data_IF_084230397962
#
_entry.id   IF_084230397962
#
_cell.length_a   1.000
_cell.length_b   1.000
_cell.length_c   1.000
_cell.angle_alpha   90.00
_cell.angle_beta   90.00
_cell.angle_gamma   90.00
#
_symmetry.space_group_name_H-M   'P 1'
#
loop_
_entity.id
_entity.type
_entity.pdbx_description
1 polymer ?
#
# COMPACT_ATOMS: atom_id res chain seq x y z
N UNK A 1 -18.44 -22.34 -34.36
CA UNK A 1 -19.15 -22.26 -32.52
C UNK A 1 -18.21 -23.37 -31.76
N UNK A 2 -17.28 -22.66 -31.05
CA UNK A 2 -16.67 -22.84 -29.94
C UNK A 2 -17.45 -22.98 -28.22
N UNK A 3 -17.99 -23.93 -28.10
CA UNK A 3 -19.08 -24.11 -26.84
C UNK A 3 -17.94 -24.15 -25.84
N UNK A 4 -17.64 -23.43 -24.89
CA UNK A 4 -16.81 -23.71 -23.34
C UNK A 4 -17.56 -24.07 -22.83
N UNK A 5 -17.59 -25.25 -22.07
CA UNK A 5 -18.70 -25.36 -20.60
C UNK A 5 -17.46 -25.56 -19.48
N UNK A 6 -17.44 -24.86 -18.60
CA UNK A 6 -16.77 -25.00 -17.44
C UNK A 6 -17.68 -25.43 -16.22
N UNK A 7 -17.42 -26.68 -15.59
CA UNK A 7 -18.01 -27.32 -13.99
C UNK A 7 -17.16 -26.89 -13.28
N UNK A 8 -17.41 -26.21 -12.76
CA UNK A 8 -16.71 -25.90 -10.98
C UNK A 8 -17.94 -26.25 -9.78
N UNK A 9 -16.71 -27.16 -9.37
CA UNK A 9 -17.13 -27.61 -7.79
C UNK A 9 -16.74 -26.59 -7.11
N UNK A 10 -17.08 -26.00 -5.95
CA UNK A 10 -16.96 -25.54 -4.63
C UNK A 10 -15.53 -25.39 -4.72
N UNK A 11 -14.60 -24.46 -4.78
CA UNK A 11 -13.65 -23.95 -4.16
C UNK A 11 -14.01 -22.02 -4.07
N UNK A 12 -13.31 -21.69 -3.18
CA UNK A 12 -13.57 -20.34 -2.28
C UNK A 12 -13.76 -19.06 -3.79
N UNK A 13 -14.60 -18.64 -4.01
CA UNK A 13 -14.87 -17.05 -4.54
C UNK A 13 -13.56 -16.83 -4.93
N UNK A 14 -13.41 -17.16 -6.44
CA UNK A 14 -12.22 -15.80 -7.13
C UNK A 14 -13.24 -14.42 -6.87
N UNK A 15 -12.60 -13.60 -6.72
CA UNK A 15 -13.36 -12.16 -6.41
C UNK A 15 -13.75 -12.02 -8.12
N UNK A 16 -13.27 -12.42 -9.15
CA UNK A 16 -13.71 -11.70 -10.92
C UNK A 16 -15.24 -12.53 -10.49
N UNK A 17 -15.73 -13.50 -9.89
CA UNK A 17 -17.21 -14.17 -9.81
C UNK A 17 -18.08 -13.55 -9.59
N UNK A 18 -18.26 -12.68 -8.37
CA UNK A 18 -18.74 -12.14 -8.02
C UNK A 18 -19.64 -10.83 -8.49
N UNK A 19 -18.67 -10.40 -9.23
CA UNK A 19 -18.57 -9.28 -10.29
C UNK A 19 -19.85 -9.68 -11.63
N UNK A 20 -19.79 -10.88 -12.02
CA UNK A 20 -20.32 -11.93 -12.51
C UNK A 20 -21.92 -11.93 -12.44
N UNK A 21 -22.59 -12.18 -11.29
CA UNK A 21 -24.13 -12.50 -11.05
C UNK A 21 -24.33 -10.90 -10.55
N UNK A 22 -25.31 -10.91 -11.68
CA UNK A 22 -26.50 -9.72 -11.22
C UNK A 22 -27.65 -10.00 -10.24
N UNK A 23 -27.32 -10.12 -8.81
CA UNK A 23 -28.17 -10.37 -7.33
C UNK A 23 -29.82 -9.74 -8.35
N UNK A 24 -30.63 -10.46 -7.85
CA UNK A 24 -31.77 -9.55 -7.84
C UNK A 24 -32.08 -8.49 -7.52
N UNK A 25 -32.39 -7.38 -8.42
CA UNK A 25 -32.86 -5.96 -8.27
C UNK A 25 -33.24 -5.77 -7.51
N UNK A 26 -34.10 -6.16 -6.43
CA UNK A 26 -34.64 -5.65 -5.29
C UNK A 26 -34.27 -7.47 -4.13
N UNK A 27 -33.51 -6.62 -3.00
CA UNK A 27 -32.95 -7.92 -2.12
C UNK A 27 -33.49 -6.84 -0.39
N UNK A 28 -33.68 -7.48 0.42
CA UNK A 28 -33.99 -7.50 1.53
C UNK A 28 -33.41 -8.41 2.60
N UNK A 29 -32.54 -7.80 4.00
CA UNK A 29 -31.75 -8.59 4.41
C UNK A 29 -31.74 -7.61 5.85
N UNK A 30 -31.76 -8.02 6.87
CA UNK A 30 -32.12 -8.20 8.35
C UNK A 30 -30.59 -8.08 9.45
N UNK A 31 -29.73 -6.91 9.51
CA UNK A 31 -28.58 -7.17 10.32
C UNK A 31 -28.99 -6.78 11.80
N UNK A 32 -28.22 -7.42 12.41
CA UNK A 32 -28.50 -7.24 14.34
C UNK A 32 -27.53 -6.44 14.79
N UNK A 33 -28.16 -5.02 15.35
CA UNK A 33 -26.88 -4.47 15.59
C UNK A 33 -27.00 -4.32 17.48
N UNK A 34 -27.92 -4.91 17.74
CA UNK A 34 -27.86 -5.10 19.34
C UNK A 34 -28.79 -6.11 19.84
N UNK A 35 -28.73 -6.00 21.22
CA UNK A 35 -30.19 -7.02 21.65
C UNK A 35 -31.31 -6.84 21.45
N UNK A 36 -31.84 -5.46 20.72
CA UNK A 36 -33.09 -5.32 20.54
C UNK A 36 -33.03 -4.53 19.38
N UNK A 37 -31.80 -4.12 18.96
CA UNK A 37 -32.07 -3.16 17.72
C UNK A 37 -30.93 -4.32 15.79
N UNK A 38 -32.33 -3.62 15.29
CA UNK A 38 -32.29 -4.41 13.69
C UNK A 38 -31.93 -2.89 13.00
N UNK A 39 -31.68 -3.23 11.69
CA UNK A 39 -31.63 -2.70 10.65
C UNK A 39 -31.51 -3.68 9.04
N UNK A 40 -32.81 -3.18 8.35
CA UNK A 40 -33.44 -3.75 7.40
C UNK A 40 -32.67 -3.10 6.27
N UNK A 41 -31.96 -3.51 5.68
CA UNK A 41 -31.25 -3.29 4.44
C UNK A 41 -32.36 -3.53 3.41
N UNK A 42 -32.38 -2.28 2.16
CA UNK A 42 -33.64 -2.34 1.08
C UNK A 42 -33.16 -1.93 -0.03
N UNK A 43 -33.09 -1.84 -1.23
CA UNK A 43 -32.25 -1.56 -2.65
C UNK A 43 -32.34 0.17 -2.58
N UNK A 44 -33.47 0.65 -1.90
CA UNK A 44 -33.89 2.56 -1.92
C UNK A 44 -32.96 2.44 -0.60
N UNK A 45 -32.62 1.92 0.18
CA UNK A 45 -31.79 2.12 1.62
C UNK A 45 -32.55 1.33 3.07
N UNK A 46 -31.51 2.22 3.92
CA UNK A 46 -31.69 1.10 5.18
C UNK A 46 -32.40 1.94 6.17
N UNK A 47 -33.40 1.14 6.99
CA UNK A 47 -34.10 1.38 8.23
C UNK A 47 -33.93 0.26 9.69
N UNK A 48 -33.42 1.31 10.10
CA UNK A 48 -33.68 1.53 11.71
C UNK A 48 -34.67 0.93 12.95
N UNK A 49 -34.99 -0.37 12.64
CA UNK A 49 -35.93 -1.11 14.02
C UNK A 49 -36.12 -0.93 14.71
N UNK A 50 -36.87 -1.22 16.17
CA UNK A 50 -36.36 -1.20 17.53
C UNK A 50 -36.88 -2.35 18.49
N UNK A 51 -37.96 -3.06 17.61
CA UNK A 51 -38.30 -4.12 17.91
C UNK A 51 -38.79 -5.19 16.97
N UNK A 52 -38.54 -5.85 16.01
CA UNK A 52 -38.66 -6.90 15.01
C UNK A 52 -40.03 -7.39 15.71
N UNK A 53 -40.67 -7.98 16.58
CA UNK A 53 -42.07 -8.69 17.08
C UNK A 53 -43.20 -7.76 16.71
N UNK A 54 -42.83 -6.58 16.65
CA UNK A 54 -44.38 -5.28 16.16
C UNK A 54 -43.66 -5.02 14.60
N UNK A 55 -42.87 -6.25 13.94
CA UNK A 55 -42.95 -5.73 12.31
C UNK A 55 -44.23 -6.28 11.66
N UNK A 56 -44.54 -5.66 11.13
CA UNK A 56 -45.99 -6.35 9.85
C UNK A 56 -46.05 -5.92 8.47
N UNK A 57 -47.04 -6.61 7.39
CA UNK A 57 -47.24 -6.48 6.04
C UNK A 57 -48.56 -5.65 6.18
N UNK A 58 -48.82 -4.52 5.47
CA UNK A 58 -50.00 -4.28 5.22
C UNK A 58 -50.51 -3.96 3.81
N UNK A 59 -50.91 -3.86 3.26
CA UNK A 59 -52.31 -3.68 1.88
C UNK A 59 -52.42 -2.32 2.19
N UNK A 60 -51.79 -1.12 1.05
CA UNK A 60 -52.53 0.41 1.50
C UNK A 60 -51.87 0.77 0.22
N UNK A 61 -53.08 1.28 -0.35
CA UNK A 61 -53.30 2.48 -1.63
C UNK A 61 -52.32 1.36 -2.61
N UNK A 62 -53.02 0.43 -3.26
CA UNK A 62 -52.40 -0.94 -4.10
C UNK A 62 -50.61 -1.19 -3.59
N UNK A 63 -50.19 -0.93 -2.45
CA UNK A 63 -48.94 -1.35 -2.24
C UNK A 63 -48.78 -2.16 -1.15
N UNK A 64 -47.86 -3.22 -0.74
CA UNK A 64 -47.11 -3.36 0.67
C UNK A 64 -46.67 -2.68 0.88
N UNK A 65 -46.93 -2.31 2.24
CA UNK A 65 -45.69 -1.16 3.46
C UNK A 65 -46.00 -2.10 4.44
N UNK A 66 -44.62 -1.78 4.70
CA UNK A 66 -44.18 -2.38 6.16
C UNK A 66 -44.35 -1.42 7.09
N UNK A 67 -44.67 -2.09 8.19
CA UNK A 67 -45.57 -1.23 9.35
C UNK A 67 -44.78 -1.69 10.84
N UNK A 68 -44.19 -0.63 12.09
CA UNK A 68 -43.64 -0.55 13.07
C UNK A 68 -44.95 -0.70 14.08
N UNK A 69 -45.71 -1.70 15.11
CA UNK A 69 -46.69 -1.49 15.61
C UNK A 69 -47.84 -0.79 14.65
N UNK A 70 -47.87 0.68 15.31
CA UNK A 70 -48.82 0.94 14.52
C UNK A 70 -48.99 2.27 13.66
N UNK A 71 -47.28 2.39 12.79
CA UNK A 71 -46.93 3.34 11.90
C UNK A 71 -46.43 2.55 11.12
N UNK A 72 -46.78 3.04 9.83
CA UNK A 72 -45.53 2.66 8.59
C UNK A 72 -44.66 3.17 8.54
N UNK A 73 -43.53 2.28 8.73
CA UNK A 73 -42.25 2.56 8.64
C UNK A 73 -42.08 3.66 7.39
N UNK A 74 -40.29 4.64 7.77
CA UNK A 74 -40.23 5.74 7.30
C UNK A 74 -39.23 4.92 6.43
N UNK A 75 -38.86 5.49 5.24
CA UNK A 75 -37.34 5.56 4.62
C UNK A 75 -37.33 6.92 3.52
N UNK A 76 -36.87 7.52 4.19
CA UNK A 76 -36.35 8.94 3.14
C UNK A 76 -37.71 9.71 3.42
N UNK A 77 -38.25 9.40 4.36
CA UNK A 77 -39.13 10.41 4.52
C UNK A 77 -40.82 9.56 3.80
N UNK A 78 -40.37 8.75 3.55
CA UNK A 78 -41.72 7.81 2.60
C UNK A 78 -42.14 6.12 3.50
N UNK A 79 -42.77 6.07 2.80
CA UNK A 79 -43.44 4.55 3.47
C UNK A 79 -42.44 4.13 2.82
N UNK A 80 -41.71 2.90 3.78
CA UNK A 80 -41.41 1.87 2.77
C UNK A 80 -42.66 1.01 2.40
N UNK A 81 -42.29 0.61 1.47
CA UNK A 81 -42.81 0.08 0.29
C UNK A 81 -42.33 -1.59 0.11
N UNK A 82 -42.61 -2.82 0.24
CA UNK A 82 -42.20 -3.81 -0.61
C UNK A 82 -43.16 -4.55 -1.31
N UNK A 83 -42.56 -4.57 -2.77
CA UNK A 83 -42.74 -5.14 -3.56
C UNK A 83 -43.39 -6.56 -4.03
N UNK A 84 -44.60 -6.75 -4.67
CA UNK A 84 -45.68 -7.89 -4.57
C UNK A 84 -44.75 -9.23 -4.78
N UNK A 85 -43.19 -8.66 -5.82
CA UNK A 85 -42.70 -9.97 -6.52
C UNK A 85 -41.03 -10.13 -5.64
N UNK A 86 -40.84 -9.28 -4.46
CA UNK A 86 -40.10 -9.72 -3.47
C UNK A 86 -40.55 -10.66 -2.59
N UNK A 87 -41.82 -11.25 -2.63
CA UNK A 87 -42.44 -12.38 -1.85
C UNK A 87 -42.06 -13.85 -2.21
N UNK A 88 -41.20 -14.55 -2.13
CA UNK A 88 -40.96 -15.83 -2.28
C UNK A 88 -41.12 -17.00 -1.43
N UNK A 89 -41.28 -18.08 -2.34
CA UNK A 89 -41.53 -19.53 -1.75
C UNK A 89 -43.08 -19.89 -2.21
N UNK A 90 -43.05 -21.32 -1.58
CA UNK A 90 -44.35 -22.10 -2.09
C UNK A 90 -45.22 -21.43 -1.76
N UNK A 91 -45.46 -20.80 -0.66
CA UNK A 91 -47.11 -20.22 -0.44
C UNK A 91 -46.99 -18.49 -0.88
N UNK A 92 -46.30 -18.33 -1.82
CA UNK A 92 -46.50 -16.63 -2.44
C UNK A 92 -47.80 -16.03 -2.53
N UNK A 93 -48.39 -16.78 -3.18
CA UNK A 93 -49.80 -15.80 -4.05
C UNK A 93 -50.59 -16.09 -2.55
N UNK A 94 -50.69 -17.11 -1.84
CA UNK A 94 -51.43 -16.85 -0.73
C UNK A 94 -51.09 -16.10 -0.08
N UNK A 95 -49.86 -15.57 0.52
CA UNK A 95 -49.63 -14.92 1.35
C UNK A 95 -50.04 -13.69 0.84
N UNK A 96 -49.31 -13.13 -0.47
CA UNK A 96 -50.22 -11.80 -1.02
C UNK A 96 -51.56 -11.59 -0.88
N UNK A 97 -51.93 -12.99 -1.21
CA UNK A 97 -53.67 -13.06 -1.00
C UNK A 97 -54.35 -12.37 0.71
N UNK A 98 -53.41 -13.06 1.21
CA UNK A 98 -53.87 -12.65 2.87
C UNK A 98 -53.18 -11.10 3.44
N UNK A 99 -52.37 -10.45 2.92
CA UNK A 99 -51.95 -9.50 3.16
C UNK A 99 -53.07 -7.92 2.47
N UNK A 100 -53.59 -8.70 0.75
CA UNK A 100 -54.67 -8.11 0.23
C UNK A 100 -55.95 -7.87 0.81
N UNK A 101 -56.17 -9.27 1.63
CA UNK A 101 -57.69 -8.98 2.40
C UNK A 101 -57.19 -8.96 4.05
N UNK A 102 -56.27 -8.39 4.49
CA UNK A 102 -55.56 -7.64 5.84
C UNK A 102 -57.35 -8.21 6.72
N UNK A 103 -56.77 -9.42 6.74
CA UNK A 103 -57.73 -10.68 7.88
C UNK A 103 -56.87 -10.89 8.84
N UNK A 104 -55.87 -11.00 8.03
CA UNK A 104 -54.66 -12.26 9.22
C UNK A 104 -53.22 -10.98 9.10
N UNK A 105 -53.06 -10.86 10.53
CA UNK A 105 -50.93 -10.08 10.07
C UNK A 105 -50.34 -11.31 9.88
N UNK A 106 -49.62 -10.51 8.70
CA UNK A 106 -48.13 -10.72 8.10
C UNK A 106 -47.37 -10.95 9.30
N UNK A 107 -46.60 -11.59 9.77
CA UNK A 107 -45.85 -10.68 11.03
C UNK A 107 -44.21 -11.35 10.34
N UNK A 108 -43.34 -10.69 10.49
CA UNK A 108 -41.73 -10.62 10.31
C UNK A 108 -41.29 -11.88 11.32
N UNK A 109 -40.45 -12.80 10.82
CA UNK A 109 -39.71 -13.40 11.59
C UNK A 109 -37.93 -13.62 10.99
N UNK A 110 -37.31 -13.96 11.47
CA UNK A 110 -36.05 -13.89 11.21
C UNK A 110 -35.56 -15.25 10.82
N UNK A 111 -35.17 -15.80 9.39
CA UNK A 111 -34.43 -16.63 8.66
C UNK A 111 -33.20 -16.94 8.86
N UNK A 112 -32.59 -17.79 9.49
CA UNK A 112 -31.09 -17.95 9.55
C UNK A 112 -30.88 -17.96 8.46
N UNK A 113 -29.51 -17.18 8.75
CA UNK A 113 -28.51 -17.05 7.00
C UNK A 113 -27.07 -18.26 7.80
N UNK A 114 -26.74 -18.98 7.12
CA UNK A 114 -25.75 -19.89 8.03
C UNK A 114 -24.67 -19.46 7.54
N UNK A 115 -23.67 -19.71 8.72
CA UNK A 115 -22.31 -18.88 8.71
C UNK A 115 -22.44 -16.95 8.37
N UNK A 116 -23.79 -16.40 8.60
CA UNK A 116 -23.56 -15.11 8.72
C UNK A 116 -24.17 -14.57 9.67
N UNK A 117 -23.83 -13.11 10.42
CA UNK A 117 -24.66 -12.44 11.58
C UNK A 117 -26.08 -12.18 11.08
N UNK A 118 -26.26 -11.89 9.90
CA UNK A 118 -27.22 -11.30 9.40
C UNK A 118 -28.25 -12.37 8.85
N UNK A 119 -29.75 -11.86 8.67
CA UNK A 119 -30.65 -12.64 9.37
C UNK A 119 -31.96 -12.59 7.36
N UNK A 120 -32.00 -13.68 6.68
CA UNK A 120 -33.19 -12.91 5.77
C UNK A 120 -34.25 -12.77 6.84
N UNK A 121 -35.57 -12.04 6.16
CA UNK A 121 -36.33 -11.53 6.56
C UNK A 121 -37.64 -12.30 6.23
N UNK A 122 -38.20 -13.19 6.76
CA UNK A 122 -38.89 -14.50 6.64
C UNK A 122 -40.19 -13.60 6.99
N UNK A 123 -41.51 -14.26 6.52
CA UNK A 123 -42.29 -14.08 7.11
C UNK A 123 -43.77 -15.19 7.27
N UNK A 124 -44.57 -14.71 8.08
CA UNK A 124 -45.40 -16.15 8.68
C UNK A 124 -46.73 -15.09 9.01
N UNK A 125 -47.62 -15.96 8.52
CA UNK A 125 -49.46 -15.51 8.81
C UNK A 125 -49.87 -17.19 9.19
N UNK A 126 -50.88 -16.65 10.53
CA UNK A 126 -51.45 -17.64 11.17
C UNK A 126 -52.99 -17.93 10.31
N UNK A 127 -53.27 -18.51 9.99
CA UNK A 127 -55.21 -18.82 9.41
C UNK A 127 -55.80 -19.39 10.77
N UNK A 128 -57.22 -19.03 10.41
CA UNK A 128 -58.01 -18.92 11.00
C UNK A 128 -58.36 -20.86 11.54
N UNK A 129 -57.72 -21.50 10.74
CA UNK A 129 -57.61 -22.90 10.90
C UNK A 129 -56.64 -23.80 11.82
N UNK A 130 -55.68 -22.58 12.08
CA UNK A 130 -54.67 -22.94 13.38
C UNK A 130 -53.46 -23.12 11.93
N UNK A 131 -53.56 -23.32 10.79
CA UNK A 131 -52.26 -23.43 9.88
C UNK A 131 -51.53 -22.22 9.65
N UNK A 132 -50.20 -21.98 9.72
CA UNK A 132 -49.18 -21.62 9.72
C UNK A 132 -48.72 -21.22 7.91
N UNK A 133 -48.60 -20.50 7.40
CA UNK A 133 -48.20 -19.73 5.67
C UNK A 133 -46.79 -19.03 6.36
N UNK A 134 -45.81 -19.85 5.68
CA UNK A 134 -44.32 -19.27 5.63
C UNK A 134 -44.19 -18.56 4.65
N UNK A 135 -43.55 -17.69 4.52
CA UNK A 135 -42.84 -16.93 3.10
C UNK A 135 -41.53 -16.71 3.79
N UNK A 136 -40.78 -15.58 2.35
CA UNK A 136 -39.20 -15.14 2.99
C UNK A 136 -39.26 -13.71 1.26
N UNK A 137 -38.79 -12.91 2.43
CA UNK A 137 -38.64 -12.10 1.26
C UNK A 137 -37.33 -11.88 0.50
N UNK A 138 -37.33 -11.90 -0.75
CA UNK A 138 -36.20 -12.15 -1.38
C UNK A 138 -34.67 -11.95 -1.73
N UNK A 139 -34.36 -12.79 -1.19
CA UNK A 139 -32.80 -12.87 -0.65
C UNK A 139 -32.20 -14.40 -1.25
N UNK A 140 -30.66 -14.30 -1.66
CA UNK A 140 -29.73 -15.33 -1.85
C UNK A 140 -29.01 -16.15 -0.72
N UNK A 141 -29.59 -17.10 -0.09
CA UNK A 141 -28.59 -17.90 0.69
C UNK A 141 -27.29 -18.70 0.14
N UNK A 142 -25.82 -18.10 -0.56
CA UNK A 142 -25.40 -19.10 -1.26
C UNK A 142 -24.79 -20.13 -0.31
N UNK A 143 -24.63 -20.00 0.56
CA UNK A 143 -23.92 -21.01 2.00
C UNK A 143 -25.65 -22.22 2.37
N UNK A 144 -26.83 -22.10 2.14
CA UNK A 144 -27.95 -23.15 1.63
C UNK A 144 -28.03 -23.70 0.46
N UNK A 145 -27.12 -25.11 0.69
CA UNK A 145 -27.86 -25.50 -0.50
C UNK A 145 -29.17 -26.42 -0.45
N UNK A 146 -29.89 -26.17 0.60
CA UNK A 146 -31.48 -26.18 0.15
C UNK A 146 -32.42 -24.89 0.04
N UNK A 147 -31.41 -23.52 -0.16
CA UNK A 147 -32.34 -22.39 -0.61
C UNK A 147 -32.88 -22.92 -1.78
N UNK A 148 -34.31 -22.52 -2.12
CA UNK A 148 -35.16 -22.91 -2.61
C UNK A 148 -34.63 -22.31 -4.16
N UNK A 149 -34.29 -20.75 -4.51
CA UNK A 149 -33.97 -20.36 -5.44
C UNK A 149 -32.73 -20.70 -6.17
N UNK A 150 -31.53 -21.51 -5.47
CA UNK A 150 -30.16 -21.83 -5.75
C UNK A 150 -30.59 -23.55 -6.15
N UNK A 151 -32.00 -24.04 -6.08
CA UNK A 151 -32.10 -25.30 -5.90
C UNK A 151 -33.30 -25.34 -7.21
N UNK A 152 -33.87 -24.50 -7.00
CA UNK A 152 -34.53 -24.02 -8.60
C UNK A 152 -34.00 -24.13 -10.04
N UNK A 153 -32.91 -23.26 -9.41
CA UNK A 153 -31.84 -23.01 -10.65
C UNK A 153 -31.12 -24.57 -10.95
N UNK A 154 -30.56 -25.27 -9.86
CA UNK A 154 -30.02 -26.19 -9.67
C UNK A 154 -30.54 -27.70 -10.54
N UNK A 155 -32.10 -27.46 -10.08
CA UNK A 155 -33.11 -28.25 -10.71
C UNK A 155 -33.06 -28.55 -11.87
N UNK A 156 -33.60 -27.01 -12.45
CA UNK A 156 -33.47 -27.16 -13.92
C UNK A 156 -32.23 -27.10 -15.01
N UNK A 157 -31.19 -27.25 -14.07
CA UNK A 157 -29.72 -27.27 -15.19
C UNK A 157 -29.02 -28.61 -14.71
N UNK A 158 -28.89 -29.27 -13.82
CA UNK A 158 -28.54 -30.44 -12.90
C UNK A 158 -27.06 -29.74 -13.01
N UNK A 159 -27.31 -28.13 -12.60
CA UNK A 159 -25.59 -27.42 -11.65
C UNK A 159 -25.54 -26.53 -12.26
N UNK A 160 -25.15 -25.65 -11.54
CA UNK A 160 -24.73 -24.21 -12.07
C UNK A 160 -23.75 -24.13 -13.58
N UNK A 161 -24.02 -23.77 -14.32
CA UNK A 161 -23.20 -23.78 -15.56
C UNK A 161 -22.85 -22.05 -15.96
N UNK A 162 -21.85 -21.73 -17.20
CA UNK A 162 -21.87 -20.66 -17.44
C UNK A 162 -21.75 -21.38 -18.96
N UNK A 163 -22.41 -20.98 -19.95
CA UNK A 163 -21.59 -21.15 -21.60
C UNK A 163 -21.83 -19.40 -22.59
N UNK A 164 -19.84 -19.53 -22.93
CA UNK A 164 -20.00 -18.35 -24.05
C UNK A 164 -20.45 -18.86 -25.25
N UNK A 165 -20.84 -17.87 -25.42
CA UNK A 165 -21.48 -18.06 -27.34
C UNK A 165 -20.91 -16.59 -27.96
N UNK A 166 -20.38 -17.03 -29.18
CA UNK A 166 -20.33 -16.61 -30.13
C UNK A 166 -21.83 -15.77 -30.90
N UNK A 167 -21.61 -15.20 -31.11
CA UNK A 167 -23.23 -14.56 -32.18
C UNK A 167 -23.02 -13.90 -32.93
N UNK A 168 -23.35 -14.21 -34.01
CA UNK A 168 -22.79 -14.35 -35.45
C UNK A 168 -22.86 -13.07 -36.25
N UNK A 169 -21.99 -12.35 -37.29
CA UNK A 169 -21.67 -11.68 -38.04
C UNK A 169 -20.85 -10.36 -37.59
N UNK A 170 -21.13 -10.50 -35.90
CA UNK A 170 -20.49 -9.01 -35.12
C UNK A 170 -19.05 -9.38 -34.05
N UNK A 171 -18.76 -10.92 -33.99
CA UNK A 171 -17.91 -11.17 -33.06
C UNK A 171 -18.29 -10.62 -31.39
N UNK A 172 -19.42 -10.66 -30.67
CA UNK A 172 -19.83 -10.26 -30.02
C UNK A 172 -19.97 -11.52 -29.24
N UNK A 173 -19.45 -11.97 -27.85
CA UNK A 173 -18.81 -12.91 -27.02
C UNK A 173 -20.28 -13.05 -26.07
N UNK A 174 -21.32 -13.41 -25.80
CA UNK A 174 -22.62 -13.51 -25.09
C UNK A 174 -22.12 -15.22 -24.14
N UNK A 175 -21.83 -14.67 -22.74
CA UNK A 175 -22.19 -15.68 -21.60
C UNK A 175 -23.44 -15.31 -21.11
N UNK A 176 -23.79 -16.82 -21.07
CA UNK A 176 -25.19 -16.55 -20.68
C UNK A 176 -24.88 -18.06 -19.54
N UNK A 177 -25.89 -17.97 -18.55
CA UNK A 177 -26.74 -19.08 -17.35
C UNK A 177 -27.01 -20.02 -18.02
N UNK A 178 -26.53 -21.39 -18.25
CA UNK A 178 -26.99 -22.83 -19.26
C UNK A 178 -26.71 -23.70 -18.11
N UNK A 179 -27.85 -24.64 -18.74
CA UNK A 179 -27.54 -26.20 -18.47
C UNK A 179 -26.24 -27.04 -18.90
N UNK A 180 -26.18 -28.09 -18.23
CA UNK A 180 -24.49 -29.20 -18.77
C UNK A 180 -24.48 -29.25 -19.98
N UNK A 181 -25.13 -28.92 -20.89
CA UNK A 181 -25.20 -29.01 -22.70
C UNK A 181 -25.02 -28.05 -23.22
N UNK A 182 -25.19 -27.06 -22.30
CA UNK A 182 -24.78 -25.39 -22.98
C UNK A 182 -25.89 -24.75 -23.65
N UNK A 183 -26.82 -25.11 -23.06
CA UNK A 183 -28.43 -24.45 -23.57
C UNK A 183 -28.24 -23.40 -22.66
N UNK A 184 -29.05 -22.22 -23.31
CA UNK A 184 -29.19 -21.20 -22.43
C UNK A 184 -30.09 -20.97 -21.91
N UNK A 185 -30.18 -20.60 -20.26
CA UNK A 185 -31.64 -20.85 -19.44
C UNK A 185 -32.66 -19.95 -19.86
N UNK A 186 -33.80 -19.75 -20.46
CA UNK A 186 -34.51 -18.65 -20.49
C UNK A 186 -35.10 -18.10 -19.59
N UNK A 187 -35.22 -16.76 -19.27
CA UNK A 187 -35.44 -15.75 -18.34
C UNK A 187 -37.48 -15.91 -17.93
N UNK A 188 -37.72 -16.54 -17.43
CA UNK A 188 -39.29 -16.88 -16.83
C UNK A 188 -40.37 -16.61 -18.51
N UNK A 189 -40.18 -17.45 -19.04
CA UNK A 189 -41.07 -17.80 -20.20
C UNK A 189 -41.14 -17.33 -21.26
N UNK A 190 -40.26 -16.18 -21.16
CA UNK A 190 -39.74 -15.82 -22.72
C UNK A 190 -38.66 -16.39 -23.20
N UNK A 191 -38.10 -16.52 -24.94
CA UNK A 191 -37.56 -16.49 -25.57
C UNK A 191 -35.60 -16.15 -25.03
N UNK A 192 -35.79 -15.15 -24.34
CA UNK A 192 -34.77 -13.88 -23.53
C UNK A 192 -34.36 -14.82 -22.61
N UNK A 193 -32.02 -14.90 -22.30
CA UNK A 193 -31.83 -16.05 -21.92
C UNK A 193 -30.65 -14.92 -21.43
N UNK A 194 -31.01 -15.22 -19.36
CA UNK A 194 -30.03 -14.60 -18.75
C UNK A 194 -28.67 -14.52 -19.13
N UNK A 195 -28.31 -13.72 -20.24
CA UNK A 195 -26.97 -13.47 -20.54
C UNK A 195 -26.51 -11.98 -20.12
N UNK A 196 -25.36 -12.17 -20.53
CA UNK A 196 -24.27 -10.80 -20.53
C UNK A 196 -23.75 -10.74 -21.86
N UNK A 197 -24.42 -9.90 -22.51
CA UNK A 197 -23.68 -9.22 -23.29
C UNK A 197 -22.75 -7.95 -23.88
N UNK A 198 -21.45 -8.31 -23.84
CA UNK A 198 -20.78 -7.36 -24.07
C UNK A 198 -20.87 -6.58 -25.69
N UNK A 199 -21.50 -5.32 -25.55
CA UNK A 199 -22.17 -4.77 -26.59
C UNK A 199 -20.25 -4.68 -27.65
N UNK A 200 -20.06 -4.66 -29.01
CA UNK A 200 -19.29 -4.20 -29.27
C UNK A 200 -18.72 -2.45 -28.91
N UNK A 201 -19.76 -1.72 -27.81
CA UNK A 201 -19.81 -0.20 -27.44
C UNK A 201 -18.76 -0.60 -26.21
N UNK A 202 -19.32 -2.09 -25.53
CA UNK A 202 -18.76 -1.92 -24.23
C UNK A 202 -17.12 -3.03 -24.53
N UNK A 203 -17.02 -3.41 -25.34
CA UNK A 203 -15.88 -4.15 -26.20
C UNK A 203 -15.14 -2.92 -26.53
N UNK A 204 -15.75 -2.35 -27.36
CA UNK A 204 -14.88 -0.54 -27.57
C UNK A 204 -14.38 0.09 -26.36
N UNK A 205 -15.41 -0.07 -25.61
CA UNK A 205 -15.21 0.98 -24.52
C UNK A 205 -14.20 0.12 -23.16
N UNK A 206 -13.91 -1.10 -23.04
CA UNK A 206 -12.95 -1.81 -22.84
C UNK A 206 -11.66 -1.94 -23.62
N UNK A 207 -11.50 -1.65 -25.10
CA UNK A 207 -10.56 -1.93 -25.88
C UNK A 207 -9.90 -0.38 -25.95
N UNK A 208 -10.96 0.82 -25.85
CA UNK A 208 -10.68 2.30 -25.75
C UNK A 208 -9.69 2.40 -24.13
N UNK A 209 -10.25 2.04 -23.15
CA UNK A 209 -9.48 1.63 -22.00
C UNK A 209 -8.18 1.00 -21.66
N UNK A 210 -8.45 -0.34 -22.83
CA UNK A 210 -6.89 -1.20 -23.31
C UNK A 210 -6.10 -0.37 -23.77
N UNK A 211 -6.90 0.99 -24.60
CA UNK A 211 -5.75 1.35 -25.61
C UNK A 211 -5.02 2.60 -25.10
N UNK A 212 -6.27 3.65 -24.10
CA UNK A 212 -5.66 4.43 -23.19
C UNK A 212 -4.43 4.28 -22.16
N UNK A 213 -4.92 3.02 -21.72
CA UNK A 213 -4.10 2.33 -20.52
C UNK A 213 -2.54 1.86 -21.31
N UNK A 214 -2.72 1.36 -22.71
CA UNK A 214 -1.51 0.97 -23.46
C UNK A 214 -0.82 2.10 -24.17
N UNK A 215 -1.73 3.08 -24.25
CA UNK A 215 -0.92 4.63 -24.49
C UNK A 215 -0.55 4.97 -23.18
N UNK A 216 -1.33 5.64 -22.01
CA UNK A 216 -0.73 5.78 -20.90
C UNK A 216 0.73 4.86 -20.90
N UNK A 217 0.56 3.29 -20.63
CA UNK A 217 1.91 2.86 -20.24
C UNK A 217 3.14 3.22 -21.89
N UNK A 218 2.71 3.41 -22.92
CA UNK A 218 3.49 3.81 -24.16
C UNK A 218 3.96 5.38 -23.45
N UNK A 219 3.29 6.15 -22.98
CA UNK A 219 3.44 7.60 -22.74
C UNK A 219 4.66 7.49 -21.33
N UNK A 220 4.39 6.96 -20.69
CA UNK A 220 4.89 6.30 -19.85
C UNK A 220 6.33 5.71 -19.42
N UNK A 221 6.22 4.82 -20.92
CA UNK A 221 7.43 3.96 -21.42
C UNK A 221 8.40 4.99 -22.14
N UNK A 222 7.64 6.01 -22.95
CA UNK A 222 8.19 6.65 -23.63
C UNK A 222 9.00 8.22 -22.73
N UNK A 223 7.70 8.33 -21.35
CA UNK A 223 8.87 9.09 -20.62
C UNK A 223 10.00 8.67 -19.85
N UNK A 224 9.68 6.54 -19.17
CA UNK A 224 10.59 6.30 -19.30
C UNK A 224 12.04 6.12 -20.20
N UNK A 225 11.78 6.10 -21.28
CA UNK A 225 12.77 5.73 -22.18
C UNK A 225 13.17 7.20 -22.86
N UNK A 226 12.43 8.43 -22.51
CA UNK A 226 12.62 10.07 -23.24
C UNK A 226 13.61 10.00 -21.51
N UNK A 227 13.50 9.94 -20.49
CA UNK A 227 13.99 10.24 -19.08
C UNK A 227 15.32 9.29 -19.09
N UNK A 228 15.41 8.14 -19.72
CA UNK A 228 16.43 7.00 -19.68
C UNK A 228 17.52 7.47 -20.71
N UNK A 229 16.50 8.59 -21.86
CA UNK A 229 18.12 8.97 -22.99
C UNK A 229 17.74 10.19 -22.48
N UNK A 230 17.23 10.86 -21.81
CA UNK A 230 17.75 12.05 -21.52
C UNK A 230 18.71 11.22 -20.12
N UNK A 231 18.81 10.41 -19.61
CA UNK A 231 19.87 9.95 -18.27
C UNK A 231 21.17 9.95 -19.13
N UNK A 232 20.99 8.88 -20.33
CA UNK A 232 22.22 8.56 -21.29
C UNK A 232 22.40 9.64 -22.19
N UNK A 233 21.90 10.77 -22.33
CA UNK A 233 22.86 11.86 -23.11
C UNK A 233 22.91 12.78 -22.03
N UNK A 234 22.07 12.57 -20.98
CA UNK A 234 22.76 13.58 -19.12
C UNK A 234 24.37 12.66 -18.66
N UNK A 235 24.63 11.51 -19.65
CA UNK A 235 25.70 11.07 -19.37
C UNK A 235 27.13 11.13 -20.56
N UNK A 236 26.87 12.43 -20.77
CA UNK A 236 28.40 13.20 -20.53
C UNK A 236 29.32 12.67 -19.93
N UNK A 237 30.79 11.96 -20.67
CA UNK A 237 31.35 10.52 -19.53
C UNK A 237 31.65 11.62 -18.73
N UNK A 238 30.98 11.06 -17.45
CA UNK A 238 30.87 11.41 -16.10
C UNK A 238 32.55 11.44 -15.81
N UNK A 239 32.83 12.79 -15.99
CA UNK A 239 34.23 13.50 -15.55
C UNK A 239 34.79 12.41 -14.46
N UNK A 240 35.86 11.79 -15.08
CA UNK A 240 36.62 10.99 -14.01
C UNK A 240 36.81 11.98 -12.77
N UNK A 241 36.85 11.77 -11.32
CA UNK A 241 36.47 12.68 -10.33
C UNK A 241 37.14 12.19 -9.38
N UNK A 242 38.28 12.50 -9.54
CA UNK A 242 39.89 12.50 -8.69
C UNK A 242 39.26 13.12 -7.52
N UNK A 243 39.37 12.08 -5.86
CA UNK A 243 38.53 12.89 -4.77
C UNK A 243 40.27 12.65 -3.72
N UNK A 244 40.69 13.73 -3.76
CA UNK A 244 41.92 13.51 -2.19
C UNK A 244 41.85 13.83 -1.06
N UNK A 245 41.88 12.86 0.04
CA UNK A 245 42.00 13.24 1.68
C UNK A 245 42.54 14.56 1.86
N UNK A 246 42.64 15.54 2.26
CA UNK A 246 43.72 16.52 2.54
C UNK A 246 43.26 16.92 4.63
N UNK A 247 44.71 17.18 5.42
CA UNK A 247 44.12 17.97 6.21
C UNK A 247 43.61 19.40 6.61
N UNK A 248 42.48 19.55 7.22
CA UNK A 248 41.59 21.18 7.51
C UNK A 248 42.53 21.21 8.83
N UNK A 249 41.12 22.11 9.27
CA UNK A 249 41.33 22.88 10.16
C UNK A 249 41.25 21.89 11.49
N UNK A 250 41.78 22.35 12.73
CA UNK A 250 41.94 21.41 13.92
C UNK A 250 40.47 21.30 14.64
N UNK A 251 39.91 20.15 14.74
CA UNK A 251 39.20 19.93 15.60
C UNK A 251 38.60 19.82 16.60
N UNK A 252 39.66 19.05 17.58
CA UNK A 252 40.12 18.62 19.24
C UNK A 252 41.24 18.50 18.85
N UNK A 253 41.78 18.78 20.61
CA UNK A 253 43.36 18.72 20.93
C UNK A 253 44.10 17.61 19.98
N UNK A 254 44.92 18.32 19.00
CA UNK A 254 46.20 17.41 18.26
C UNK A 254 45.41 17.07 16.74
N UNK A 255 43.98 17.21 16.57
CA UNK A 255 43.31 16.17 15.76
C UNK A 255 42.68 17.18 14.62
N UNK A 256 42.92 16.76 13.34
CA UNK A 256 42.53 17.66 12.54
C UNK A 256 41.37 17.13 11.46
N UNK A 257 40.59 17.89 11.00
CA UNK A 257 39.31 17.63 10.00
C UNK A 257 40.08 16.82 8.64
N UNK A 258 39.32 15.68 8.35
CA UNK A 258 39.77 15.11 6.79
C UNK A 258 39.26 15.30 5.91
N UNK A 259 39.43 16.73 5.42
CA UNK A 259 38.33 17.49 4.29
C UNK A 259 38.56 16.71 2.83
N UNK A 260 37.58 16.10 2.37
CA UNK A 260 37.32 15.92 0.64
C UNK A 260 37.33 16.85 -0.30
N UNK A 261 38.46 16.57 -0.86
CA UNK A 261 39.12 17.67 -2.56
C UNK A 261 38.66 17.23 -3.14
N UNK A 262 38.35 17.98 -4.06
CA UNK A 262 38.33 17.12 -5.83
C UNK A 262 38.79 18.18 -6.55
N UNK A 263 38.97 17.61 -7.64
CA UNK A 263 40.35 18.21 -8.83
C UNK A 263 39.68 19.21 -8.99
N UNK A 264 38.63 19.62 -9.33
CA UNK A 264 38.06 20.80 -9.77
C UNK A 264 37.70 22.00 -8.92
N UNK A 265 37.78 21.33 -7.15
CA UNK A 265 36.94 21.84 -6.25
C UNK A 265 38.11 22.25 -4.95
N UNK A 266 37.87 23.58 -4.06
CA UNK A 266 38.74 23.35 -2.91
C UNK A 266 38.39 22.20 -2.04
N UNK A 267 37.43 22.39 -1.61
CA UNK A 267 36.97 21.21 -0.72
C UNK A 267 35.04 21.11 -0.47
N UNK A 268 34.98 19.76 -0.80
CA UNK A 268 33.62 19.75 -1.67
C UNK A 268 33.09 18.72 0.21
N UNK A 269 33.99 18.40 1.07
CA UNK A 269 33.52 18.44 2.50
C UNK A 269 34.12 17.51 3.29
N UNK A 270 33.39 17.38 4.29
CA UNK A 270 34.58 16.29 5.35
C UNK A 270 33.52 15.09 5.95
N UNK A 271 34.26 14.47 6.85
CA UNK A 271 33.93 13.83 7.80
C UNK A 271 32.91 13.91 8.75
N UNK A 272 32.21 13.58 9.24
CA UNK A 272 30.87 13.90 10.40
C UNK A 272 31.26 13.86 11.54
N UNK A 273 31.89 14.42 12.20
CA UNK A 273 32.00 14.02 13.68
C UNK A 273 30.88 13.73 14.57
N UNK A 274 29.50 13.44 14.07
CA UNK A 274 28.53 12.91 14.71
C UNK A 274 28.24 11.32 13.54
N UNK A 275 28.58 10.36 14.67
CA UNK A 275 27.75 9.09 14.48
C UNK A 275 26.29 8.76 15.28
N UNK A 276 25.63 7.71 14.07
CA UNK A 276 24.43 7.20 14.66
C UNK A 276 24.34 5.99 14.94
N UNK A 277 23.95 5.12 15.62
CA UNK A 277 23.96 3.38 15.74
C UNK A 277 22.83 3.31 16.27
N UNK A 278 22.24 2.09 16.34
CA UNK A 278 21.00 1.74 17.09
C UNK A 278 21.27 0.62 18.28
N UNK A 279 21.10 0.81 19.22
CA UNK A 279 21.13 0.09 20.49
C UNK A 279 20.04 -0.15 21.70
N UNK A 280 20.21 -1.10 21.98
CA UNK A 280 18.67 -1.37 23.33
C UNK A 280 17.42 -0.87 22.50
N UNK A 281 16.49 -0.81 21.74
CA UNK A 281 15.99 -0.24 21.30
C UNK A 281 15.87 1.08 20.84
N UNK A 282 16.76 2.03 20.88
CA UNK A 282 16.62 3.18 20.87
C UNK A 282 17.96 3.54 20.02
N UNK A 283 17.62 4.74 19.71
CA UNK A 283 19.05 5.18 18.46
C UNK A 283 19.95 6.43 19.29
N UNK A 284 21.39 6.05 19.20
CA UNK A 284 22.37 6.71 19.71
C UNK A 284 23.03 7.49 19.01
N UNK A 285 23.82 9.01 19.18
CA UNK A 285 24.04 9.39 18.68
C UNK A 285 25.57 10.05 19.07
N UNK A 286 26.68 9.99 18.59
CA UNK A 286 27.77 10.52 19.21
C UNK A 286 28.57 10.78 18.52
N UNK A 287 29.43 11.86 19.50
CA UNK A 287 30.85 12.55 18.89
C UNK A 287 31.88 11.58 18.90
N UNK A 288 32.36 11.90 17.96
CA UNK A 288 34.00 10.31 17.32
C UNK A 288 34.83 11.12 18.05
N UNK A 289 34.72 12.98 18.44
CA UNK A 289 35.76 13.18 19.23
C UNK A 289 35.62 13.26 20.67
N UNK A 290 34.70 13.47 21.23
CA UNK A 290 34.14 13.85 22.32
C UNK A 290 33.87 12.45 23.19
N UNK A 291 33.76 12.11 24.64
CA UNK A 291 32.99 10.96 25.11
C UNK A 291 31.43 11.01 25.10
N UNK A 292 31.09 11.89 24.72
CA UNK A 292 29.86 12.16 25.04
C UNK A 292 28.72 11.32 24.08
N UNK A 293 27.58 10.50 24.38
CA UNK A 293 27.16 9.88 23.59
C UNK A 293 24.98 10.48 24.17
N UNK A 294 24.12 10.31 23.26
CA UNK A 294 22.94 10.42 23.22
C UNK A 294 22.03 10.11 22.94
N UNK A 295 21.28 9.16 24.21
CA UNK A 295 19.81 8.53 23.43
C UNK A 295 19.15 9.19 22.92
N UNK A 296 18.17 8.93 22.10
CA UNK A 296 17.02 9.60 22.02
C UNK A 296 16.14 8.49 22.32
N UNK A 297 14.63 9.14 22.82
CA UNK A 297 13.76 8.43 23.57
C UNK A 297 13.15 7.71 22.34
N UNK A 298 12.79 6.21 22.53
CA UNK A 298 12.16 5.31 21.57
C UNK A 298 10.90 5.64 20.81
N UNK A 299 10.48 6.98 20.95
CA UNK A 299 9.11 7.34 20.01
C UNK A 299 10.10 8.29 19.13
N UNK A 300 11.13 8.46 19.13
CA UNK A 300 11.91 9.72 18.31
C UNK A 300 12.34 9.15 17.01
N UNK A 301 11.99 8.02 16.22
CA UNK A 301 12.92 7.44 15.02
C UNK A 301 12.34 7.68 13.92
N UNK A 302 11.60 9.04 13.91
CA UNK A 302 11.09 9.43 12.95
C UNK A 302 11.88 10.91 12.31
N UNK A 303 12.11 11.31 10.75
CA UNK A 303 12.56 12.29 10.44
C UNK A 303 11.57 13.06 9.39
N UNK A 304 11.94 14.39 9.82
CA UNK A 304 10.96 15.25 8.90
C UNK A 304 12.58 16.08 8.45
N UNK A 305 11.88 16.62 7.14
CA UNK A 305 12.68 17.66 7.00
C UNK A 305 12.13 19.13 7.27
N UNK A 306 13.63 19.95 7.70
CA UNK A 306 13.21 21.29 7.99
C UNK A 306 14.32 21.74 7.32
N UNK A 307 14.01 23.73 7.30
CA UNK A 307 14.83 24.16 6.81
C UNK A 307 15.25 25.46 8.06
N UNK A 308 17.06 25.04 7.93
CA UNK A 308 17.66 25.69 8.67
C UNK A 308 17.41 27.41 8.36
N UNK A 309 18.44 27.92 9.66
CA UNK A 309 18.32 29.78 9.67
C UNK A 309 18.92 30.06 7.83
N UNK A 310 19.05 29.12 7.40
CA UNK A 310 19.80 29.53 6.20
C UNK A 310 19.11 29.30 5.06
N UNK A 311 18.04 28.73 5.31
CA UNK A 311 17.21 27.84 3.89
C UNK A 311 17.88 26.44 3.44
N UNK A 312 19.04 26.29 4.01
CA UNK A 312 19.09 24.90 3.49
C UNK A 312 18.13 23.70 4.74
N UNK A 313 18.17 22.79 3.52
CA UNK A 313 17.03 21.54 3.83
C UNK A 313 17.67 20.77 4.62
N UNK A 314 17.60 20.19 5.69
CA UNK A 314 18.14 19.33 6.89
C UNK A 314 16.76 18.35 7.12
N UNK A 315 17.78 17.33 8.04
CA UNK A 315 16.36 16.32 8.81
C UNK A 315 16.67 16.29 10.25
N UNK A 316 15.73 16.29 10.68
CA UNK A 316 15.41 16.34 12.37
C UNK A 316 15.06 15.07 12.73
N UNK A 317 15.35 14.76 13.79
CA UNK A 317 14.49 13.55 14.46
C UNK A 317 13.47 13.82 14.80
N UNK A 318 12.29 12.99 15.22
CA UNK A 318 10.85 13.91 15.00
C UNK A 318 10.18 12.41 15.67
N UNK A 319 9.27 12.70 16.89
CA UNK A 319 7.89 11.69 16.88
C UNK A 319 7.12 11.44 15.62
N UNK A 320 6.07 10.33 15.64
CA UNK A 320 4.78 10.03 14.89
C UNK A 320 3.77 11.19 14.49
N UNK A 321 4.15 12.46 15.41
CA UNK A 321 3.43 13.79 14.86
C UNK A 321 4.25 14.39 14.53
N UNK A 322 5.39 14.41 14.13
CA UNK A 322 6.40 15.22 13.77
C UNK A 322 7.13 16.46 14.82
N UNK A 323 6.84 15.87 15.98
CA UNK A 323 7.20 16.90 17.12
C UNK A 323 8.73 16.64 17.13
N UNK A 324 9.62 17.71 16.97
CA UNK A 324 10.84 17.36 16.77
C UNK A 324 11.63 17.11 18.18
N UNK A 325 12.68 16.36 18.31
CA UNK A 325 13.85 16.22 19.43
C UNK A 325 14.58 17.39 19.94
N UNK A 326 14.10 18.40 20.61
CA UNK A 326 14.82 19.76 20.97
C UNK A 326 16.05 19.21 22.09
N UNK A 327 15.92 18.47 22.90
CA UNK A 327 16.71 18.33 23.80
C UNK A 327 18.18 17.49 23.74
N UNK A 328 18.74 17.98 22.59
CA UNK A 328 20.21 17.22 22.47
C UNK A 328 20.95 18.78 22.26
N UNK A 329 22.43 19.09 22.08
CA UNK A 329 22.85 19.86 21.43
C UNK A 329 22.84 20.35 20.00
N UNK A 330 22.74 21.29 20.04
CA UNK A 330 22.41 22.06 18.48
C UNK A 330 23.05 21.29 17.57
N UNK A 331 24.61 20.84 17.48
CA UNK A 331 25.62 20.23 16.21
C UNK A 331 24.82 18.74 16.21
N UNK A 332 23.78 18.11 17.18
CA UNK A 332 23.34 16.75 16.83
C UNK A 332 21.62 17.20 16.54
N UNK A 333 21.24 17.97 16.08
CA UNK A 333 19.87 18.28 15.90
C UNK A 333 19.38 17.93 14.35
N UNK A 334 20.74 18.32 13.73
CA UNK A 334 20.30 18.72 12.39
C UNK A 334 21.00 17.74 11.66
N UNK A 335 20.38 16.89 10.66
CA UNK A 335 21.45 15.78 9.90
C UNK A 335 21.42 16.52 8.14
N UNK A 336 22.40 16.80 7.86
CA UNK A 336 22.69 17.20 6.44
C UNK A 336 23.02 15.82 5.57
N UNK A 337 22.20 15.93 4.55
CA UNK A 337 21.92 14.80 3.68
C UNK A 337 23.31 14.11 3.14
N UNK A 338 24.19 14.91 2.82
CA UNK A 338 25.61 14.29 2.79
C UNK A 338 26.17 13.39 3.90
N UNK A 339 26.02 13.47 5.01
CA UNK A 339 25.68 12.64 5.98
C UNK A 339 25.42 11.18 6.24
N UNK A 340 24.44 11.06 4.78
CA UNK A 340 23.31 9.55 4.81
C UNK A 340 24.13 9.01 3.87
N UNK A 341 24.59 7.77 3.90
CA UNK A 341 25.01 6.80 2.59
C UNK A 341 24.29 6.27 1.90
N UNK A 342 24.74 6.11 0.69
CA UNK A 342 23.82 5.66 -0.89
C UNK A 342 22.77 6.43 -0.59
N UNK A 343 22.49 7.86 -0.87
CA UNK A 343 21.37 8.26 -0.81
C UNK A 343 20.99 8.31 -1.91
N UNK A 344 19.67 8.38 -2.50
CA UNK A 344 18.98 7.81 -3.60
C UNK A 344 18.10 9.49 -3.91
N UNK A 345 18.69 10.19 -4.69
CA UNK A 345 18.32 11.27 -5.75
C UNK A 345 16.89 11.82 -4.88
N UNK A 346 16.88 12.17 -3.08
CA UNK A 346 16.35 12.59 -2.75
C UNK A 346 16.07 14.35 -2.67
N UNK A 347 15.05 14.94 -3.40
CA UNK A 347 14.71 15.70 -3.31
C UNK A 347 14.27 16.61 -1.79
N UNK A 348 14.86 16.85 -1.15
CA UNK A 348 14.55 17.46 0.56
C UNK A 348 13.39 18.53 0.33
N UNK A 349 13.82 19.45 -0.93
CA UNK A 349 12.38 20.48 -0.77
C UNK A 349 11.30 19.86 -1.33
N UNK A 350 10.91 19.07 -1.83
CA UNK A 350 9.35 18.61 -2.36
C UNK A 350 9.20 17.44 -1.00
N UNK A 351 9.53 17.03 -0.49
CA UNK A 351 9.17 16.57 0.92
C UNK A 351 9.33 17.14 1.97
N UNK A 352 9.42 18.39 1.95
CA UNK A 352 9.19 20.01 2.59
C UNK A 352 8.11 20.03 2.29
N UNK A 353 7.76 20.78 1.17
CA UNK A 353 6.83 21.03 0.37
C UNK A 353 5.70 20.45 0.98
N UNK A 354 5.59 19.47 0.40
CA UNK A 354 4.72 17.46 0.58
C UNK A 354 3.71 17.42 2.29
N UNK A 355 5.26 17.24 2.87
CA UNK A 355 4.72 16.78 3.93
C UNK A 355 4.90 17.75 5.38
N UNK A 356 5.17 19.06 5.46
CA UNK A 356 5.02 20.11 5.96
C UNK A 356 5.57 19.99 6.94
N UNK A 357 4.55 19.77 8.33
CA UNK A 357 5.10 19.60 9.68
C UNK A 357 5.25 17.95 9.78
N UNK A 358 4.62 17.23 9.04
CA UNK A 358 4.80 15.66 9.56
C UNK A 358 6.21 14.89 8.73
N UNK A 359 6.69 13.72 9.73
CA UNK A 359 7.65 13.05 9.22
C UNK A 359 7.90 12.68 8.35
N UNK A 360 8.69 12.45 7.07
CA UNK A 360 8.86 11.99 5.88
C UNK A 360 9.67 11.18 5.54
N UNK A 361 10.73 10.14 6.88
CA UNK A 361 11.33 8.96 6.82
C UNK A 361 11.36 8.36 8.09
N UNK A 362 11.69 6.75 8.62
CA UNK A 362 11.67 6.43 9.48
C UNK A 362 13.40 5.65 9.49
N UNK A 363 13.51 5.80 10.66
CA UNK A 363 14.67 5.38 11.05
C UNK A 363 14.65 3.94 11.24
N UNK A 364 14.79 2.55 10.69
CA UNK A 364 14.81 1.21 11.49
C UNK A 364 16.71 0.81 11.14
N UNK A 365 16.76 -0.58 12.55
CA UNK A 365 17.95 -1.20 12.83
C UNK A 365 18.12 -1.96 11.46
N UNK A 366 19.12 -2.10 11.08
CA UNK A 366 19.50 -2.92 9.96
C UNK A 366 20.25 -4.01 10.44
N UNK A 367 19.46 -5.06 10.34
CA UNK A 367 19.68 -6.42 11.48
C UNK A 367 20.00 -7.28 10.60
N UNK A 368 20.53 -7.11 9.20
CA UNK A 368 20.72 -8.03 8.01
C UNK A 368 22.50 -8.58 8.18
N UNK A 369 23.31 -7.49 9.34
CA UNK A 369 24.68 -7.54 9.19
C UNK A 369 24.93 -7.77 10.20
N UNK A 370 25.01 -9.01 10.77
CA UNK A 370 25.58 -10.02 12.06
C UNK A 370 27.14 -10.71 12.00
N UNK A 371 27.59 -9.83 13.10
CA UNK A 371 28.87 -10.34 13.20
C UNK A 371 29.46 -9.52 14.68
N UNK A 372 28.37 -9.87 15.97
CA UNK A 372 28.92 -9.73 17.37
C UNK A 372 28.74 -8.63 18.28
N UNK A 373 28.32 -7.48 17.37
CA UNK A 373 28.30 -6.45 18.15
C UNK A 373 26.99 -6.20 18.34
N UNK A 374 26.53 -5.69 19.74
CA UNK A 374 24.86 -5.24 19.79
C UNK A 374 24.54 -3.76 19.29
N UNK A 375 25.54 -3.43 18.97
CA UNK A 375 25.03 -1.83 17.92
C UNK A 375 24.84 -2.33 16.54
N UNK A 376 23.49 -1.88 15.96
CA UNK A 376 23.14 -1.88 14.42
C UNK A 376 23.37 -0.80 13.63
N UNK A 377 23.53 -0.81 12.47
CA UNK A 377 23.77 0.06 11.49
C UNK A 377 22.09 0.71 11.67
N UNK A 378 21.71 2.03 11.24
CA UNK A 378 20.60 2.66 10.80
C UNK A 378 19.91 2.78 9.73
N UNK A 379 19.20 2.32 8.80
CA UNK A 379 18.88 2.55 7.48
C UNK A 379 17.37 3.50 7.34
N UNK A 380 17.33 4.54 6.56
CA UNK A 380 16.32 5.19 7.04
C UNK A 380 15.42 4.49 5.21
N UNK A 381 14.18 4.75 5.64
CA UNK A 381 12.83 4.46 4.64
C UNK A 381 12.20 5.47 4.72
N UNK A 382 10.99 5.81 3.22
CA UNK A 382 10.65 6.64 2.94
C UNK A 382 8.95 5.81 4.13
N UNK A 383 8.28 7.24 4.53
CA UNK A 383 7.07 6.51 5.37
C UNK A 383 6.12 5.99 4.14
N UNK A 384 5.85 6.62 3.23
CA UNK A 384 4.54 6.61 2.26
C UNK A 384 4.86 4.95 1.55
N UNK A 385 6.38 4.78 1.84
CA UNK A 385 6.70 3.45 0.77
C UNK A 385 7.49 2.87 1.08
N UNK A 386 7.45 2.12 3.04
CA UNK A 386 8.04 1.73 3.96
C UNK A 386 9.23 0.62 3.24
N UNK A 387 9.04 0.23 2.29
CA UNK A 387 10.06 -0.65 1.17
C UNK A 387 10.87 -0.01 0.75
N UNK A 388 11.02 1.03 0.49
CA UNK A 388 11.97 2.06 -0.13
C UNK A 388 12.90 2.35 0.89
N UNK A 389 14.25 1.97 0.77
CA UNK A 389 15.20 2.25 1.58
C UNK A 389 16.02 3.37 0.85
N UNK A 390 15.83 4.59 1.55
CA UNK A 390 16.40 6.05 0.69
C UNK A 390 17.54 6.00 0.94
N UNK A 391 18.67 5.29 1.86
CA UNK A 391 19.79 5.66 2.69
C UNK A 391 20.19 4.94 4.10
N UNK A 392 21.39 5.40 4.83
CA UNK A 392 21.64 4.74 5.75
C UNK A 392 22.43 5.50 6.78
N UNK A 393 22.27 6.15 8.22
CA UNK A 393 23.09 6.92 8.97
C UNK A 393 24.21 6.66 9.44
N UNK A 394 25.43 7.22 8.89
CA UNK A 394 27.03 6.86 9.30
C UNK A 394 27.36 6.82 10.41
N UNK A 395 28.17 5.93 10.96
CA UNK A 395 28.73 5.94 12.28
C UNK A 395 30.60 5.27 11.73
N UNK A 396 31.16 6.38 11.15
CA UNK A 396 32.18 6.05 10.37
C UNK A 396 32.71 7.55 10.04
N UNK A 397 34.40 7.60 10.57
CA UNK A 397 34.43 8.68 11.05
C UNK A 397 36.72 8.96 10.60
N UNK A 398 37.13 9.83 10.01
CA UNK A 398 38.33 9.95 9.72
C UNK A 398 39.07 11.05 10.41
N UNK A 399 40.00 10.89 10.74
CA UNK A 399 41.28 12.58 11.38
C UNK A 399 42.70 12.35 11.01
N UNK A 400 43.18 13.94 10.73
CA UNK A 400 44.04 13.70 10.70
C UNK A 400 45.01 14.35 11.97
N UNK A 401 46.20 13.09 12.41
CA UNK A 401 46.96 13.55 13.55
C UNK A 401 48.01 14.98 13.43
N UNK A 402 48.69 15.44 14.42
CA UNK A 402 49.27 16.46 14.42
C UNK A 402 50.99 16.03 13.80
N UNK A 403 50.87 14.91 13.51
CA UNK A 403 52.19 14.30 12.50
C UNK A 403 51.82 14.33 11.05
N UNK A 404 50.05 14.26 10.86
CA UNK A 404 49.97 14.35 8.83
C UNK A 404 49.55 12.82 8.78
N UNK A 405 49.74 11.59 9.71
CA UNK A 405 49.13 10.68 9.70
C UNK A 405 47.19 10.36 9.79
N UNK A 406 46.74 9.79 8.93
CA UNK A 406 45.41 9.67 8.67
C UNK A 406 44.58 8.27 9.86
N UNK A 407 44.23 9.19 10.47
CA UNK A 407 43.29 7.98 11.86
C UNK A 407 41.72 7.52 10.63
N UNK A 408 41.14 6.38 10.36
CA UNK A 408 39.87 5.64 9.91
C UNK A 408 39.32 5.28 10.91
N UNK A 409 38.30 5.17 11.58
CA UNK A 409 37.56 4.11 12.01
C UNK A 409 36.05 4.21 11.54
N UNK A 410 35.53 2.95 11.28
CA UNK A 410 33.96 2.36 10.90
C UNK A 410 33.59 1.66 12.16
N UNK A 411 32.54 2.00 12.61
CA UNK A 411 32.00 1.38 14.09
C UNK A 411 30.85 0.56 13.35
N UNK A 412 30.27 0.42 12.26
CA UNK A 412 29.30 -0.15 11.37
C UNK A 412 29.99 -1.75 11.41
N UNK A 413 31.59 -1.85 11.17
CA UNK A 413 31.91 -3.13 10.90
C UNK A 413 32.96 -3.13 11.70
N UNK A 414 33.19 -2.46 12.91
CA UNK A 414 33.81 -3.08 13.56
C UNK A 414 35.51 -2.49 13.87
N UNK A 415 35.58 -1.54 12.63
CA UNK A 415 36.95 -0.92 11.74
C UNK A 415 36.97 -0.05 13.08
N UNK A 416 38.75 -0.18 14.01
CA UNK A 416 39.36 0.80 14.90
C UNK A 416 40.57 1.82 15.09
N UNK A 417 40.41 2.74 14.68
CA UNK A 417 41.31 3.22 14.46
C UNK A 417 42.61 3.19 14.02
N UNK A 418 41.73 3.01 12.21
CA UNK A 418 42.96 2.50 11.34
C UNK A 418 44.36 3.59 10.86
N UNK A 419 45.24 3.21 11.47
CA UNK A 419 46.25 4.60 10.86
C UNK A 419 47.06 4.28 9.34
N UNK A 420 46.92 5.13 9.10
CA UNK A 420 47.88 5.53 7.54
C UNK A 420 48.87 6.21 7.31
N UNK A 421 49.87 6.25 6.85
CA UNK A 421 51.18 6.98 6.94
C UNK A 421 51.19 7.76 5.84
N UNK A 422 50.92 9.37 5.62
CA UNK A 422 50.93 10.52 5.00
C UNK A 422 49.84 9.91 3.96
N UNK A 423 48.82 9.60 3.78
CA UNK A 423 48.39 9.20 2.32
C UNK A 423 47.19 10.33 1.61
N UNK A 424 48.08 10.41 0.65
CA UNK A 424 47.23 10.98 -0.21
C UNK A 424 46.27 9.73 -0.88
N UNK A 425 45.35 10.21 -0.23
CA UNK A 425 44.50 9.28 -1.12
C UNK A 425 43.46 9.62 -2.28
N UNK A 426 43.71 9.00 -3.21
CA UNK A 426 43.30 9.74 -4.70
C UNK A 426 42.21 8.47 -4.99
N UNK A 427 41.19 8.63 -4.63
CA UNK A 427 40.04 7.90 -5.22
C UNK A 427 39.73 8.60 -6.13
N UNK A 428 39.61 7.62 -7.83
CA UNK A 428 39.05 7.60 -8.90
C UNK A 428 37.68 7.04 -9.02
N UNK A 429 36.47 7.87 -9.21
CA UNK A 429 35.03 6.79 -9.91
C UNK A 429 34.73 6.67 -11.02
N UNK A 430 34.55 5.96 -11.54
CA UNK A 430 34.22 5.39 -13.14
C UNK A 430 33.17 4.66 -13.18
N UNK A 431 32.57 4.85 -14.14
CA UNK A 431 31.21 4.36 -14.83
C UNK A 431 30.55 3.07 -14.31
N UNK A 432 31.27 1.95 -13.79
CA UNK A 432 31.01 0.99 -13.29
C UNK A 432 31.91 -0.05 -12.70
N UNK A 433 32.95 0.26 -12.50
CA UNK A 433 33.88 -0.17 -11.26
C UNK A 433 34.81 0.80 -10.83
N UNK A 434 34.61 0.80 -9.27
CA UNK A 434 35.31 1.70 -8.46
C UNK A 434 36.99 1.90 -8.95
N UNK A 435 37.62 2.53 -9.98
CA UNK A 435 38.93 2.17 -10.08
C UNK A 435 39.47 3.03 -9.09
N UNK A 436 39.69 2.79 -7.74
CA UNK A 436 40.91 3.04 -6.67
C UNK A 436 41.82 2.80 -6.71
N UNK A 437 42.32 3.38 -6.54
CA UNK A 437 43.84 3.92 -6.57
C UNK A 437 44.63 4.15 -5.29
N UNK A 438 44.86 3.32 -4.16
CA UNK A 438 45.62 4.17 -3.22
C UNK A 438 47.00 4.54 -3.02
N UNK A 439 47.33 5.36 -3.45
CA UNK A 439 48.74 6.36 -3.58
C UNK A 439 49.44 6.53 -2.11
N UNK A 440 50.22 5.23 -1.48
CA UNK A 440 50.84 5.24 -0.27
C UNK A 440 52.02 6.23 -1.13
N UNK A 441 53.02 7.08 -0.33
CA UNK A 441 53.63 7.81 -0.72
C UNK A 441 54.87 6.50 -1.04
N UNK A 442 55.66 6.41 -2.33
CA UNK A 442 56.40 5.39 -2.63
C UNK A 442 56.06 4.74 -3.84
N UNK A 443 55.57 4.79 -4.85
CA UNK A 443 55.29 4.51 -6.24
C UNK A 443 54.01 3.79 -6.73
N UNK A 444 53.90 3.18 -5.01
CA UNK A 444 53.18 2.11 -5.54
C UNK A 444 51.53 1.76 -5.53
N UNK A 445 51.08 1.98 -6.71
CA UNK A 445 49.32 1.93 -7.07
C UNK A 445 48.65 0.70 -6.68
N UNK A 446 48.21 0.73 -5.48
CA UNK A 446 47.20 -0.43 -5.02
C UNK A 446 46.07 -0.60 -6.08
N UNK A 447 46.09 -1.07 -6.76
CA UNK A 447 45.06 -1.80 -7.56
C UNK A 447 43.38 -2.53 -6.42
N UNK A 448 42.37 -1.68 -6.66
CA UNK A 448 41.08 -2.25 -5.89
C UNK A 448 41.22 -3.49 -5.79
N UNK A 449 41.76 -4.52 -6.29
CA UNK A 449 41.97 -5.82 -6.39
C UNK A 449 42.72 -6.36 -5.40
N UNK A 450 43.57 -5.91 -4.87
CA UNK A 450 44.27 -6.03 -3.92
C UNK A 450 44.41 -5.36 -2.70
N UNK A 451 43.12 -4.83 -2.59
CA UNK A 451 42.85 -4.07 -1.04
C UNK A 451 42.53 -5.16 -0.42
N UNK A 452 42.69 -4.88 1.48
CA UNK A 452 41.93 -5.36 2.16
C UNK A 452 41.15 -5.24 2.05
N UNK A 453 39.83 -5.68 2.81
CA UNK A 453 38.63 -5.43 3.04
C UNK A 453 38.20 -3.82 3.82
N UNK A 454 39.07 -3.45 4.53
CA UNK A 454 39.01 -2.20 5.30
C UNK A 454 39.08 -0.87 3.97
N UNK A 455 40.46 -0.99 3.44
CA UNK A 455 40.91 -0.20 2.58
C UNK A 455 39.72 -0.35 1.27
N UNK A 456 39.01 -1.82 0.94
CA UNK A 456 38.06 -0.97 0.31
C UNK A 456 36.77 -0.43 1.04
N UNK A 457 36.45 -0.08 2.20
CA UNK A 457 34.91 0.64 2.79
C UNK A 457 35.61 2.00 2.88
N UNK A 458 37.07 2.32 3.25
CA UNK A 458 37.23 3.99 3.28
C UNK A 458 37.02 4.47 1.48
N UNK A 459 37.82 3.52 0.73
CA UNK A 459 37.79 4.02 -0.96
C UNK A 459 36.23 3.93 -0.96
N UNK A 460 34.79 3.08 -0.90
CA UNK A 460 33.45 3.01 -0.76
C UNK A 460 33.13 4.02 -0.25
N UNK A 461 33.35 4.44 1.03
CA UNK A 461 32.91 6.24 1.60
C UNK A 461 33.25 7.03 0.52
N UNK A 462 34.51 6.90 0.12
CA UNK A 462 34.64 8.52 -0.58
C UNK A 462 33.99 8.43 -1.95
N UNK A 463 33.79 6.92 -2.66
CA UNK A 463 33.15 6.74 -3.70
C UNK A 463 32.01 7.56 -3.73
N UNK A 464 30.85 6.82 -2.75
CA UNK A 464 29.33 7.21 -2.52
C UNK A 464 29.46 8.92 -2.36
N UNK A 465 30.40 9.35 -1.16
CA UNK A 465 30.66 10.70 -1.40
C UNK A 465 30.22 11.49 -2.30
N UNK A 466 31.53 11.32 -3.08
CA UNK A 466 31.28 12.20 -4.13
C UNK A 466 30.37 11.77 -5.33
N UNK A 467 29.84 10.61 -5.67
CA UNK A 467 28.71 10.73 -6.25
C UNK A 467 27.20 11.03 -6.04
N UNK A 468 27.18 11.15 -4.81
CA UNK A 468 26.03 11.90 -3.60
C UNK A 468 26.66 13.36 -4.36
N UNK A 469 27.53 14.21 -4.04
CA UNK A 469 27.93 14.96 -3.95
C UNK A 469 27.57 15.54 -5.41
N UNK A 470 27.91 15.04 -6.17
CA UNK A 470 28.04 15.11 -8.09
C UNK A 470 26.54 15.48 -8.12
N UNK A 471 25.79 14.42 -7.28
CA UNK A 471 24.06 14.15 -8.02
C UNK A 471 23.18 15.59 -7.18
N UNK A 472 23.59 15.76 -6.00
CA UNK A 472 23.18 17.12 -5.76
C UNK A 472 23.67 18.53 -5.96
N UNK A 473 25.08 18.02 -6.89
CA UNK A 473 25.32 19.80 -7.63
C UNK A 473 24.94 19.63 -8.93
N UNK A 474 24.65 18.77 -9.65
CA UNK A 474 24.61 18.63 -10.92
C UNK A 474 23.58 19.33 -11.93
N UNK A 475 22.40 20.41 -10.67
CA UNK A 475 21.58 20.88 -11.36
C UNK A 475 21.35 22.45 -11.51
N UNK A 476 22.84 22.64 -11.68
CA UNK A 476 23.40 24.01 -12.45
C UNK A 476 23.63 24.43 -13.61
#
# INVERSE_FOLDING_TARGET
MVQHISKNILDPLHEDYRKLIRLPSVSYFLEKNGSNKYTIHAPDGNVQIKNKDKLKLKWEHDKIVLYDGSSALKLNGQDFIVDQDAIIGKNKDDIIKEIKQGTNDVKITLKDIAGSLDHGVGLSVLMDDGSTLVGVLNFINFDDKDDQILQEVVKKTGGLYLTTKEEGICCSEITCISDKNGICMSMYGSNEHYQFKLTAIDALAAVDNLIKDKQDLSDKLNKVAGSAKKLANSYAPLKKLNAEMVKGDEISSGKYAANIKLEDKDIAGAFSKVGYYFYDNAIHIHDHFAKDSFSLPKHFHFLKVIKDEKDHYKLAFCNRYGHEYHAMPDDYKLINIEHIKGVKNIDLAKYHVKNGSFPSFIAKPNVKDYVGSKQHKIDLYEIENENIKVGSLIDEYGYYDSQGGFHYTNNQIGIKDRFYDHPSLTVAVGDNRCESNIIKEGNDILNANHLNPVDCNLVEYIANYVNDYAALHSFI
#
